data_IF_122772193994
#
_entry.id   IF_122772193994
#
_cell.length_a   1.000
_cell.length_b   1.000
_cell.length_c   1.000
_cell.angle_alpha   90.00
_cell.angle_beta   90.00
_cell.angle_gamma   90.00
#
_symmetry.space_group_name_H-M   'P 1'
#
loop_
_entity.id
_entity.type
_entity.pdbx_description
1 polymer ?
#
# COMPACT_ATOMS: atom_id res chain seq x y z
N UNK A 1 -15.00 -5.33 17.88
CA UNK A 1 -13.65 -4.57 16.70
C UNK A 1 -14.17 -4.29 15.70
N UNK A 2 -14.82 -3.29 15.45
CA UNK A 2 -15.54 -3.36 14.02
C UNK A 2 -13.80 -2.45 12.78
N UNK A 3 -13.51 -3.46 12.24
CA UNK A 3 -13.25 -3.12 11.14
C UNK A 3 -13.11 -1.78 10.06
N UNK A 4 -13.19 -0.88 10.37
CA UNK A 4 -14.00 0.30 9.26
C UNK A 4 -13.02 -0.01 7.84
N UNK A 5 -13.63 -0.35 7.16
CA UNK A 5 -13.71 -0.98 5.84
C UNK A 5 -12.95 0.21 5.21
N UNK A 6 -12.06 0.90 4.68
CA UNK A 6 -11.39 1.75 3.91
C UNK A 6 -12.19 1.81 2.29
N UNK A 7 -13.01 0.30 2.07
CA UNK A 7 -13.07 0.20 0.70
C UNK A 7 -14.92 0.60 1.25
N UNK A 8 -15.25 1.67 0.16
CA UNK A 8 -16.66 2.25 0.35
C UNK A 8 -17.59 2.17 -0.81
N UNK A 9 -18.74 1.47 -0.52
CA UNK A 9 -19.31 1.66 -1.94
C UNK A 9 -19.80 2.97 -1.53
N UNK A 10 -19.60 4.11 -2.82
CA UNK A 10 -20.58 4.83 -2.76
C UNK A 10 -21.01 5.53 -4.70
N UNK A 11 -21.83 6.13 -4.28
CA UNK A 11 -22.43 6.05 -6.08
C UNK A 11 -21.78 7.22 -6.41
N UNK A 12 -21.27 6.98 -7.43
CA UNK A 12 -20.70 7.71 -8.68
C UNK A 12 -18.72 7.08 -8.69
N UNK A 13 -18.72 6.46 -7.86
CA UNK A 13 -17.33 5.59 -7.27
C UNK A 13 -17.01 4.19 -7.73
N UNK A 14 -16.24 3.84 -8.33
CA UNK A 14 -15.83 2.71 -8.19
C UNK A 14 -16.10 1.59 -7.13
N UNK A 15 -16.43 0.55 -7.42
CA UNK A 15 -16.14 -0.67 -6.67
C UNK A 15 -15.02 -0.66 -5.57
N UNK A 16 -14.91 -0.99 -5.14
CA UNK A 16 -13.70 -1.16 -3.93
C UNK A 16 -12.87 0.02 -3.72
N UNK A 17 -13.39 1.17 -3.83
CA UNK A 17 -13.05 3.04 -3.97
C UNK A 17 -12.08 2.56 -2.77
N UNK A 18 -10.62 3.54 -2.59
CA UNK A 18 -10.38 3.62 -1.51
C UNK A 18 -10.37 5.07 -1.11
N UNK A 19 -10.75 5.25 0.50
CA UNK A 19 -11.30 6.76 0.79
C UNK A 19 -10.31 6.61 2.34
N UNK A 20 -9.34 8.06 2.05
CA UNK A 20 -7.94 8.06 2.80
C UNK A 20 -7.73 9.55 3.02
N UNK A 21 -7.16 10.01 4.21
CA UNK A 21 -6.90 10.68 4.56
C UNK A 21 -5.25 11.72 3.83
N UNK A 22 -5.51 12.49 3.31
CA UNK A 22 -4.11 13.27 2.91
C UNK A 22 -3.26 13.52 3.42
N UNK A 23 -2.05 13.41 3.81
CA UNK A 23 -0.91 13.90 4.48
C UNK A 23 -0.10 14.70 3.94
N UNK A 24 0.91 15.72 4.77
CA UNK A 24 1.72 16.40 4.32
C UNK A 24 2.87 16.01 5.17
N UNK A 25 3.58 15.09 5.51
CA UNK A 25 4.67 14.81 6.06
C UNK A 25 4.17 14.77 7.84
N UNK A 26 5.19 15.89 8.49
CA UNK A 26 4.84 15.46 10.22
C UNK A 26 5.30 17.14 10.75
N UNK A 27 4.59 16.75 11.80
CA UNK A 27 4.52 18.12 12.28
C UNK A 27 6.33 18.71 12.91
N UNK A 28 6.69 19.32 12.87
CA UNK A 28 8.59 19.79 13.03
C UNK A 28 8.12 20.55 14.13
N UNK A 29 7.40 20.97 15.02
CA UNK A 29 7.08 21.94 15.88
C UNK A 29 5.84 21.92 16.63
N UNK A 30 6.02 22.79 17.66
CA UNK A 30 4.80 22.90 18.59
C UNK A 30 4.14 24.21 18.06
N UNK A 31 5.09 25.11 17.52
CA UNK A 31 4.38 26.38 16.79
C UNK A 31 3.55 26.06 15.85
N UNK A 32 3.99 25.19 14.31
CA UNK A 32 3.61 24.76 13.70
C UNK A 32 2.25 23.99 14.10
N UNK A 33 1.99 23.20 15.28
CA UNK A 33 0.48 22.25 15.66
C UNK A 33 -0.45 23.28 15.97
N UNK A 34 0.50 24.42 16.91
CA UNK A 34 -0.90 25.35 17.19
C UNK A 34 -1.21 26.68 15.91
N UNK A 35 -0.71 26.70 14.65
CA UNK A 35 -1.08 27.41 13.54
C UNK A 35 -2.26 26.71 13.04
N UNK A 36 -1.60 24.82 13.19
CA UNK A 36 -2.61 24.45 12.26
C UNK A 36 -4.19 23.96 13.12
N UNK A 37 -3.77 24.17 14.65
CA UNK A 37 -5.31 24.39 15.49
C UNK A 37 -5.70 25.84 15.17
N UNK A 38 -5.34 26.72 14.47
CA UNK A 38 -6.04 27.66 14.62
C UNK A 38 -6.43 27.89 13.09
N UNK A 39 -5.55 27.22 12.06
CA UNK A 39 -6.27 27.54 10.56
C UNK A 39 -7.42 26.52 10.37
N UNK A 40 -7.38 25.26 10.95
CA UNK A 40 -8.40 24.14 11.56
C UNK A 40 -9.54 23.74 12.18
N UNK A 41 -9.41 24.97 12.83
CA UNK A 41 -10.47 25.36 14.26
C UNK A 41 -12.08 25.34 13.73
N UNK A 42 -12.82 24.49 13.80
CA UNK A 42 -13.95 23.96 13.87
C UNK A 42 -14.42 22.63 13.17
N UNK A 43 -12.93 22.12 12.61
CA UNK A 43 -13.18 20.64 12.18
C UNK A 43 -12.97 19.72 13.30
N UNK A 44 -14.23 18.58 13.39
CA UNK A 44 -14.45 17.76 14.45
C UNK A 44 -13.14 16.91 14.32
N UNK A 45 -12.55 16.24 13.53
CA UNK A 45 -11.83 15.71 14.26
C UNK A 45 -10.77 15.94 14.84
N UNK A 46 -10.16 17.29 14.73
CA UNK A 46 -9.27 17.75 15.08
C UNK A 46 -9.87 18.39 16.74
N UNK A 47 -10.68 18.81 16.76
CA UNK A 47 -11.44 18.76 18.24
C UNK A 47 -11.71 17.89 19.14
N UNK A 48 -12.02 16.65 18.89
CA UNK A 48 -11.53 15.12 18.94
C UNK A 48 -10.10 15.09 20.01
N UNK A 49 -9.32 15.34 19.39
CA UNK A 49 -8.14 15.11 19.63
C UNK A 49 -7.30 16.38 20.62
N UNK A 50 -8.20 17.56 20.16
CA UNK A 50 -7.77 18.76 21.27
C UNK A 50 -8.24 18.79 22.66
N UNK A 51 -9.86 17.50 22.57
CA UNK A 51 -10.27 17.66 24.06
C UNK A 51 -9.74 16.62 24.50
N UNK A 52 -9.24 15.30 23.81
CA UNK A 52 -8.47 14.50 24.43
C UNK A 52 -7.67 14.92 25.71
N UNK A 53 -7.12 14.21 26.44
CA UNK A 53 -6.08 14.35 27.28
C UNK A 53 -5.08 14.55 26.81
N UNK A 54 -4.46 15.24 27.49
CA UNK A 54 -2.19 16.17 27.34
C UNK A 54 -1.83 14.89 26.55
N UNK A 55 -1.64 13.41 26.94
CA UNK A 55 -1.46 12.23 26.24
C UNK A 55 -1.57 11.98 25.03
N UNK A 56 -2.40 12.40 24.78
CA UNK A 56 -3.25 12.26 23.34
C UNK A 56 -3.53 13.85 22.56
N UNK A 57 -2.75 14.69 22.87
CA UNK A 57 -2.70 16.03 21.91
C UNK A 57 -1.36 15.49 20.80
N UNK A 58 -1.69 16.08 19.62
CA UNK A 58 -0.93 16.07 18.73
C UNK A 58 0.62 16.66 19.21
N UNK A 59 1.89 16.24 18.63
CA UNK A 59 3.25 16.53 19.11
C UNK A 59 4.03 16.15 17.68
N UNK A 60 5.11 17.21 17.23
CA UNK A 60 6.27 16.96 16.73
C UNK A 60 6.81 15.25 16.31
N UNK A 61 6.63 14.62 15.06
CA UNK A 61 6.42 13.87 14.70
C UNK A 61 5.25 13.17 14.63
N UNK A 62 3.95 13.96 14.71
CA UNK A 62 3.02 13.12 14.33
C UNK A 62 2.53 13.78 12.81
N UNK A 63 1.54 13.09 12.15
CA UNK A 63 1.12 13.05 10.86
C UNK A 63 0.54 14.39 10.80
N UNK A 64 0.85 15.19 9.38
CA UNK A 64 0.47 16.47 9.36
C UNK A 64 -0.93 16.15 8.28
N UNK A 65 -2.33 16.00 8.68
CA UNK A 65 -3.29 15.88 7.90
C UNK A 65 -3.75 17.27 7.02
N UNK A 66 -3.91 16.82 5.77
CA UNK A 66 -4.92 17.85 4.85
C UNK A 66 -6.30 17.95 5.17
N UNK A 67 -6.93 18.96 6.00
CA UNK A 67 -8.29 18.80 6.24
C UNK A 67 -9.03 19.76 5.57
N UNK A 68 -10.12 19.47 5.19
CA UNK A 68 -11.35 20.07 4.38
C UNK A 68 -12.37 20.53 5.89
N UNK A 69 -12.07 21.93 5.75
CA UNK A 69 -13.22 22.64 6.32
C UNK A 69 -14.46 22.77 5.61
N UNK A 70 -14.99 22.30 4.84
CA UNK A 70 -16.19 22.25 4.03
C UNK A 70 -17.43 21.45 4.72
N UNK A 71 -18.13 21.62 5.32
CA UNK A 71 -19.38 21.12 5.57
C UNK A 71 -20.28 20.52 5.01
N UNK A 72 -20.51 21.42 3.97
CA UNK A 72 -21.42 20.45 2.71
C UNK A 72 -20.42 19.30 1.62
N UNK A 73 -19.42 19.42 1.68
CA UNK A 73 -18.60 18.15 1.17
C UNK A 73 -19.11 16.36 1.30
N UNK A 74 -19.88 16.29 1.41
CA UNK A 74 -20.49 14.31 1.48
C UNK A 74 -19.52 13.79 1.40
N UNK A 75 -18.71 13.81 0.20
CA UNK A 75 -17.70 12.74 -0.24
C UNK A 75 -16.68 12.49 0.81
N UNK A 76 -16.58 13.92 1.34
CA UNK A 76 -15.31 13.97 2.45
C UNK A 76 -15.58 13.69 3.69
N UNK A 77 -17.07 14.56 4.39
CA UNK A 77 -17.54 14.34 5.51
C UNK A 77 -17.82 13.45 5.97
N UNK A 78 -18.24 11.93 5.32
CA UNK A 78 -18.03 10.54 6.13
C UNK A 78 -19.81 11.16 6.43
N UNK A 79 -21.01 11.87 5.80
CA UNK A 79 -22.32 11.83 6.61
C UNK A 79 -22.47 10.71 6.93
N UNK A 80 -23.03 10.29 7.54
CA UNK A 80 -23.17 8.59 8.02
C UNK A 80 -22.50 7.84 9.09
N UNK A 81 -21.09 8.18 9.42
CA UNK A 81 -20.29 7.08 9.85
C UNK A 81 -18.94 8.04 10.70
N UNK A 82 -19.48 8.29 11.94
CA UNK A 82 -18.31 8.90 12.63
C UNK A 82 -17.29 9.76 12.58
N UNK A 83 -17.52 10.56 12.06
CA UNK A 83 -16.73 11.82 12.74
C UNK A 83 -14.98 11.86 11.84
N UNK A 84 -15.22 11.49 10.65
CA UNK A 84 -13.73 11.21 9.77
C UNK A 84 -14.34 11.63 8.31
N UNK A 85 -14.43 13.57 8.42
CA UNK A 85 -14.71 14.10 7.72
C UNK A 85 -13.37 13.97 6.87
N UNK A 86 -13.33 14.80 5.54
CA UNK A 86 -11.56 15.39 5.47
C UNK A 86 -11.15 14.14 4.63
N UNK A 87 -12.04 13.25 4.38
CA UNK A 87 -11.10 12.08 3.40
C UNK A 87 -11.37 12.14 2.08
N UNK A 88 -10.42 11.92 1.23
CA UNK A 88 -10.25 12.01 -0.11
C UNK A 88 -10.52 10.83 -1.25
N UNK A 89 -11.19 10.69 -2.38
CA UNK A 89 -10.69 9.31 -3.38
C UNK A 89 -9.54 9.34 -3.24
N UNK A 90 -8.76 8.03 -2.94
CA UNK A 90 -7.26 7.70 -3.59
C UNK A 90 -7.63 7.12 -5.10
N UNK A 91 -8.34 6.04 -5.50
CA UNK A 91 -8.41 5.28 -6.48
C UNK A 91 -8.85 3.98 -5.99
N UNK A 92 -9.34 2.87 -6.74
CA UNK A 92 -9.63 1.45 -6.12
C UNK A 92 -8.52 0.69 -6.11
N UNK A 93 -8.90 -0.69 -5.16
CA UNK A 93 -7.95 -1.31 -4.67
C UNK A 93 -8.14 -2.52 -6.24
N UNK A 94 -9.16 -2.93 -7.16
CA UNK A 94 -8.85 -3.26 -8.63
C UNK A 94 -7.71 -2.91 -8.94
N UNK A 95 -7.29 -4.38 -9.59
CA UNK A 95 -6.30 -3.80 -11.16
C UNK A 95 -6.97 -3.82 -12.05
N UNK A 96 -6.79 -2.30 -12.66
CA UNK A 96 -7.23 -1.75 -14.08
C UNK A 96 -6.92 -2.40 -14.82
N UNK A 97 -6.07 -3.57 -15.44
CA UNK A 97 -5.76 -3.89 -16.17
C UNK A 97 -4.84 -5.26 -16.21
N UNK A 98 -4.75 -6.27 -16.36
CA UNK A 98 -4.10 -7.54 -16.61
C UNK A 98 -3.46 -8.05 -18.08
N UNK A 99 -2.68 -8.33 -17.94
CA UNK A 99 -1.77 -8.39 -19.02
C UNK A 99 -0.72 -9.71 -19.32
N UNK A 100 -0.87 -10.91 -20.15
CA UNK A 100 -0.06 -11.99 -20.44
C UNK A 100 0.68 -11.68 -21.97
N UNK A 101 2.54 -11.94 -21.98
CA UNK A 101 3.00 -12.04 -22.75
C UNK A 101 3.30 -13.29 -23.23
N UNK A 102 3.26 -13.87 -24.15
CA UNK A 102 3.50 -15.52 -24.51
C UNK A 102 4.61 -15.18 -25.55
N UNK A 103 6.15 -15.45 -25.54
CA UNK A 103 6.61 -15.44 -26.48
C UNK A 103 7.40 -16.55 -27.18
N UNK A 104 7.94 -17.13 -28.38
CA UNK A 104 8.51 -18.68 -28.76
C UNK A 104 9.00 -18.10 -30.10
N UNK A 105 10.00 -19.02 -30.03
CA UNK A 105 11.41 -19.01 -30.59
C UNK A 105 12.07 -20.18 -31.10
N UNK A 106 12.04 -20.67 -32.74
CA UNK A 106 12.67 -21.83 -32.93
C UNK A 106 14.17 -21.58 -33.69
N UNK A 107 14.98 -22.12 -33.56
CA UNK A 107 16.07 -21.76 -34.41
C UNK A 107 16.88 -23.38 -34.57
N UNK A 108 16.93 -23.78 -35.68
CA UNK A 108 17.47 -25.29 -35.74
C UNK A 108 17.00 -26.04 -34.71
N UNK A 109 17.61 -26.28 -33.94
CA UNK A 109 17.09 -27.80 -32.89
C UNK A 109 16.77 -27.32 -31.74
N UNK A 110 16.92 -26.06 -31.58
CA UNK A 110 16.65 -25.42 -30.51
C UNK A 110 15.19 -24.98 -30.59
N UNK A 111 14.36 -24.88 -29.56
CA UNK A 111 13.15 -23.68 -29.39
C UNK A 111 13.52 -23.15 -27.79
N UNK A 112 12.88 -22.50 -28.14
CA UNK A 112 12.44 -21.35 -26.53
C UNK A 112 11.12 -20.65 -26.31
N UNK A 113 10.76 -20.90 -25.23
CA UNK A 113 9.29 -20.09 -24.79
C UNK A 113 9.67 -19.26 -23.35
N UNK A 114 8.60 -18.33 -23.49
CA UNK A 114 8.80 -17.36 -22.48
C UNK A 114 7.21 -16.94 -22.01
N UNK A 115 6.78 -17.30 -20.96
CA UNK A 115 5.40 -16.54 -20.39
C UNK A 115 5.70 -15.59 -19.59
N UNK A 116 5.27 -14.11 -19.56
CA UNK A 116 5.70 -13.02 -18.38
C UNK A 116 3.93 -12.84 -18.35
N UNK A 117 3.97 -12.86 -16.83
CA UNK A 117 2.19 -12.20 -16.66
C UNK A 117 2.23 -11.18 -15.79
N UNK A 118 1.74 -9.76 -15.79
CA UNK A 118 1.75 -8.66 -14.91
C UNK A 118 0.50 -8.92 -14.94
N UNK A 119 0.24 -7.59 -13.48
CA UNK A 119 -1.00 -6.37 -13.36
C UNK A 119 -0.71 -5.12 -13.70
N UNK A 120 -1.35 -4.37 -14.18
CA UNK A 120 -1.07 -2.77 -13.94
C UNK A 120 -1.91 -2.13 -13.47
N UNK A 121 -1.54 -0.77 -12.74
CA UNK A 121 -2.45 0.08 -11.91
C UNK A 121 -2.80 -1.06 -10.90
N UNK A 122 -2.54 -1.00 -9.98
CA UNK A 122 -3.49 -1.52 -8.99
C UNK A 122 -2.82 -1.20 -7.30
N UNK A 123 -4.02 -0.30 -6.56
CA UNK A 123 -3.50 -0.02 -4.82
C UNK A 123 -3.85 -1.42 -4.44
N UNK A 124 -2.98 -1.04 -2.95
CA UNK A 124 -3.35 -2.24 -2.35
C UNK A 124 -2.93 -0.99 -0.68
N UNK A 125 -3.78 -1.37 0.42
CA UNK A 125 -3.91 -1.45 1.86
C UNK A 125 -3.08 -2.16 2.52
N UNK A 126 -2.01 -1.37 2.90
CA UNK A 126 -1.20 -1.90 3.91
C UNK A 126 -2.34 -2.00 5.37
N UNK A 127 -2.31 -2.90 6.25
CA UNK A 127 -3.19 -3.01 7.45
C UNK A 127 -2.69 -1.82 8.46
N UNK A 128 -3.66 -1.19 8.37
CA UNK A 128 -3.30 0.10 9.50
C UNK A 128 -2.80 -0.01 10.35
N UNK A 129 -3.09 -1.18 11.33
CA UNK A 129 -2.02 -1.52 12.49
C UNK A 129 -0.82 -1.64 12.95
N UNK A 130 -0.59 -2.86 11.99
CA UNK A 130 0.68 -2.88 12.14
C UNK A 130 2.14 -2.47 11.40
N UNK A 131 1.71 -2.14 10.26
CA UNK A 131 2.51 -2.03 8.88
C UNK A 131 2.71 -0.28 8.80
N UNK A 132 1.55 0.57 9.75
CA UNK A 132 1.63 2.10 9.55
C UNK A 132 1.97 2.16 10.68
N UNK A 133 2.19 2.40 11.48
CA UNK A 133 2.71 2.30 12.86
C UNK A 133 3.67 2.10 13.73
N UNK A 134 4.40 2.19 14.17
CA UNK A 134 5.39 1.50 15.39
C UNK A 134 4.25 1.08 16.54
N UNK A 135 4.38 0.44 17.54
CA UNK A 135 3.60 0.57 18.27
C UNK A 135 1.95 0.44 18.48
N UNK A 136 1.66 0.06 17.48
CA UNK A 136 -0.14 0.13 17.60
C UNK A 136 -0.81 -0.40 18.67
N UNK A 137 -0.07 -1.49 19.22
CA UNK A 137 -0.80 -2.19 20.45
C UNK A 137 -0.22 -2.43 21.34
N UNK A 138 -0.16 -2.52 22.91
CA UNK A 138 1.05 -3.03 23.52
C UNK A 138 1.28 -4.82 23.66
N UNK A 139 2.46 -4.88 23.55
CA UNK A 139 2.54 -6.02 23.66
C UNK A 139 2.71 -6.82 22.64
N UNK A 140 3.05 -6.01 21.39
CA UNK A 140 3.74 -6.67 19.99
C UNK A 140 5.12 -6.04 20.54
N UNK A 141 5.90 -7.08 19.72
CA UNK A 141 7.01 -6.69 18.66
C UNK A 141 6.87 -6.15 17.34
N UNK A 142 8.25 -5.09 17.42
CA UNK A 142 7.93 -4.13 16.13
C UNK A 142 8.78 -5.11 15.06
N UNK A 143 8.69 -4.85 14.03
CA UNK A 143 9.48 -5.04 12.92
C UNK A 143 10.56 -4.40 13.12
N UNK A 144 11.75 -4.85 12.70
CA UNK A 144 12.72 -4.34 11.95
C UNK A 144 12.07 -2.97 10.95
N UNK A 145 11.02 -3.19 10.07
CA UNK A 145 11.26 -1.72 9.46
C UNK A 145 10.61 -0.59 10.26
N UNK A 146 10.07 -1.05 10.79
CA UNK A 146 9.58 0.32 12.23
C UNK A 146 10.68 0.84 13.06
N UNK A 147 11.88 0.62 13.05
CA UNK A 147 13.14 1.29 13.17
C UNK A 147 13.17 2.79 12.36
N UNK A 148 12.78 3.07 11.28
CA UNK A 148 12.61 4.29 10.05
C UNK A 148 11.50 5.01 11.09
N UNK A 149 11.59 5.46 12.26
CA UNK A 149 10.80 5.92 13.03
C UNK A 149 10.77 7.91 12.83
N UNK A 150 9.99 8.66 12.92
CA UNK A 150 10.31 9.85 12.85
C UNK A 150 10.69 10.59 14.78
N UNK A 151 11.84 11.22 14.68
CA UNK A 151 12.49 11.47 15.20
C UNK A 151 13.27 13.22 14.98
N UNK A 152 14.02 13.79 16.21
CA UNK A 152 14.74 15.04 15.64
C UNK A 152 15.89 14.71 15.05
N UNK A 153 16.46 13.74 15.02
CA UNK A 153 17.64 13.36 13.87
C UNK A 153 17.53 12.75 13.12
N UNK A 154 16.10 12.16 12.45
CA UNK A 154 15.32 11.35 11.48
C UNK A 154 14.04 12.03 10.86
N UNK A 155 13.62 13.36 10.67
CA UNK A 155 12.54 13.90 10.32
C UNK A 155 12.00 13.13 8.94
N UNK A 156 12.64 12.72 8.00
CA UNK A 156 12.02 12.21 6.71
C UNK A 156 11.94 10.69 6.98
N UNK A 157 11.85 10.46 7.98
CA UNK A 157 11.24 8.37 8.13
C UNK A 157 10.14 8.24 7.61
N UNK A 158 9.94 7.07 7.25
CA UNK A 158 8.87 6.33 6.80
C UNK A 158 7.37 6.51 7.67
N UNK A 159 7.82 6.05 8.68
CA UNK A 159 6.80 6.20 9.89
C UNK A 159 6.92 7.54 10.99
N UNK A 160 5.59 7.59 11.37
CA UNK A 160 5.40 8.67 12.86
C UNK A 160 5.88 8.36 13.65
N UNK A 161 6.33 9.36 14.69
CA UNK A 161 6.85 9.03 15.97
C UNK A 161 6.33 8.08 16.67
N UNK A 162 7.13 6.92 17.22
CA UNK A 162 6.52 6.18 18.45
C UNK A 162 6.09 6.69 19.41
N UNK A 163 4.68 6.01 19.84
CA UNK A 163 4.14 6.48 21.08
C UNK A 163 3.27 5.72 21.54
N UNK A 164 3.25 4.96 22.53
CA UNK A 164 2.20 4.15 23.48
C UNK A 164 0.69 5.16 23.64
N UNK A 165 0.62 5.50 23.06
CA UNK A 165 -0.77 6.54 23.20
C UNK A 165 -1.45 6.51 21.62
N UNK A 166 -0.69 6.01 20.85
CA UNK A 166 -1.35 5.48 19.48
C UNK A 166 -2.88 5.52 19.41
N UNK A 167 -2.80 4.05 20.04
CA UNK A 167 -4.52 3.48 19.93
C UNK A 167 -5.07 4.45 20.82
N UNK A 168 -5.02 5.85 21.72
CA UNK A 168 -6.26 6.57 21.85
C UNK A 168 -6.68 7.56 21.11
N UNK A 169 -5.61 7.98 20.41
CA UNK A 169 -5.81 9.23 19.83
C UNK A 169 -6.53 8.50 18.05
N UNK A 170 -5.20 7.49 17.71
CA UNK A 170 -5.47 7.01 16.44
C UNK A 170 -5.09 7.69 15.14
N UNK A 171 -4.83 9.20 15.86
CA UNK A 171 -4.20 9.79 14.76
C UNK A 171 -3.37 9.85 13.55
N UNK A 172 -1.96 9.12 13.99
CA UNK A 172 -1.32 8.51 13.30
C UNK A 172 -1.99 7.10 12.52
N UNK A 173 -2.53 6.47 13.01
CA UNK A 173 -2.85 4.94 12.41
C UNK A 173 -4.11 4.79 11.61
N UNK A 174 -5.15 6.12 11.60
CA UNK A 174 -6.17 6.59 10.80
C UNK A 174 -5.39 6.30 9.31
N UNK A 175 -6.43 5.84 8.20
CA UNK A 175 -6.70 5.21 7.28
C UNK A 175 -6.15 6.47 6.28
N UNK A 176 -4.51 6.43 6.18
CA UNK A 176 -3.87 7.52 5.67
C UNK A 176 -3.47 7.22 3.87
N UNK A 177 -2.41 8.07 2.94
CA UNK A 177 -2.29 8.09 1.96
C UNK A 177 -1.00 7.00 1.98
N UNK A 178 -0.35 7.23 2.90
CA UNK A 178 1.11 6.58 3.42
C UNK A 178 0.82 4.85 3.50
N UNK A 179 -0.46 4.75 3.74
CA UNK A 179 -0.75 3.24 3.87
C UNK A 179 -1.05 2.64 2.31
N UNK A 180 -1.06 3.17 1.36
CA UNK A 180 -1.55 2.99 0.27
C UNK A 180 -0.31 2.65 -0.65
N UNK A 181 -0.41 1.45 -0.79
CA UNK A 181 0.78 1.05 -1.79
C UNK A 181 0.46 0.13 -3.34
N UNK A 182 1.25 1.05 -4.28
CA UNK A 182 1.20 0.60 -5.99
C UNK A 182 1.53 -0.67 -5.65
N UNK A 183 0.73 -1.85 -6.12
CA UNK A 183 0.75 -3.16 -5.78
C UNK A 183 1.04 -3.88 -7.84
N UNK A 184 1.14 -2.97 -9.06
CA UNK A 184 1.62 -3.20 -10.00
C UNK A 184 3.05 -4.33 -9.96
N UNK A 185 2.83 -5.33 -10.77
CA UNK A 185 3.93 -6.38 -10.98
C UNK A 185 3.96 -6.67 -12.48
N UNK A 186 5.03 -7.16 -12.75
CA UNK A 186 5.38 -8.13 -14.17
C UNK A 186 6.38 -9.21 -13.50
N UNK A 187 5.87 -10.03 -14.13
CA UNK A 187 6.70 -11.68 -13.41
C UNK A 187 6.65 -12.37 -14.60
N UNK A 188 7.87 -12.89 -14.50
CA UNK A 188 8.43 -14.12 -15.16
C UNK A 188 7.68 -15.41 -14.61
N UNK A 189 6.86 -16.33 -15.03
CA UNK A 189 6.27 -17.02 -14.93
C UNK A 189 6.69 -18.65 -15.74
N UNK A 190 7.38 -18.45 -16.94
CA UNK A 190 8.09 -20.17 -17.37
C UNK A 190 8.94 -19.26 -18.45
N UNK A 191 10.10 -19.83 -18.49
CA UNK A 191 10.83 -20.01 -19.36
C UNK A 191 11.49 -21.30 -20.10
N UNK A 192 11.29 -21.81 -20.74
CA UNK A 192 11.98 -23.29 -20.83
C UNK A 192 12.95 -22.88 -22.41
N UNK A 193 13.82 -23.31 -22.69
CA UNK A 193 14.61 -24.03 -23.40
C UNK A 193 14.93 -25.35 -23.85
N UNK A 194 14.56 -25.60 -24.78
CA UNK A 194 14.45 -27.23 -25.15
C UNK A 194 15.46 -27.26 -26.47
N UNK A 195 16.48 -28.47 -26.79
CA UNK A 195 17.31 -28.86 -27.53
C UNK A 195 16.47 -30.34 -28.19
N UNK A 196 16.49 -30.30 -29.31
CA UNK A 196 15.59 -31.75 -29.70
C UNK A 196 17.04 -32.09 -30.75
N UNK A 197 17.69 -33.68 -30.69
CA UNK A 197 18.51 -33.90 -31.25
C UNK A 197 18.49 -34.34 -32.49
N UNK A 198 19.21 -34.40 -33.94
CA UNK A 198 18.66 -34.31 -34.92
C UNK A 198 18.52 -35.70 -35.57
N UNK A 199 17.80 -36.17 -36.23
CA UNK A 199 17.23 -37.46 -36.54
C UNK A 199 18.47 -38.73 -36.88
N UNK A 200 19.37 -37.98 -37.46
CA UNK A 200 20.93 -38.00 -38.23
C UNK A 200 21.32 -38.80 -37.37
N UNK A 201 21.50 -38.58 -35.61
CA UNK A 201 21.84 -38.99 -34.52
C UNK A 201 21.30 -40.41 -33.95
N UNK A 202 19.96 -39.58 -33.71
CA UNK A 202 19.11 -40.41 -33.15
C UNK A 202 18.92 -41.88 -34.02
N UNK A 203 18.14 -42.56 -35.23
CA UNK A 203 18.39 -43.07 -35.80
C UNK A 203 19.54 -44.15 -35.81
N UNK A 204 20.88 -44.05 -35.17
CA UNK A 204 21.68 -45.06 -35.07
C UNK A 204 21.18 -45.71 -33.27
N UNK A 205 20.55 -45.14 -32.87
CA UNK A 205 19.88 -45.47 -31.38
C UNK A 205 18.75 -45.90 -30.92
N UNK A 206 18.06 -46.29 -32.82
CA UNK A 206 16.78 -46.89 -32.80
C UNK A 206 15.45 -45.52 -32.15
N UNK A 207 16.05 -44.27 -31.71
CA UNK A 207 15.23 -43.36 -31.12
C UNK A 207 14.67 -43.09 -31.98
N UNK A 208 13.17 -42.36 -32.21
CA UNK A 208 12.71 -41.74 -33.41
C UNK A 208 12.38 -40.25 -33.44
N UNK A 209 12.92 -39.59 -31.50
CA UNK A 209 12.79 -38.04 -31.23
C UNK A 209 13.46 -38.26 -29.93
N UNK A 210 14.80 -37.40 -29.85
CA UNK A 210 14.73 -37.28 -28.75
C UNK A 210 15.62 -35.66 -28.16
N UNK A 211 14.58 -34.80 -27.35
CA UNK A 211 14.17 -33.65 -26.88
C UNK A 211 14.60 -33.52 -25.40
N UNK A 212 16.25 -32.76 -24.70
CA UNK A 212 15.93 -32.26 -23.49
C UNK A 212 15.51 -30.74 -23.53
N UNK A 213 15.49 -30.44 -22.34
CA UNK A 213 14.74 -29.11 -22.22
C UNK A 213 14.92 -28.95 -20.74
N UNK A 214 15.49 -27.69 -20.44
CA UNK A 214 15.21 -26.98 -19.18
C UNK A 214 14.27 -25.98 -18.78
N UNK A 215 13.31 -26.39 -18.13
CA UNK A 215 12.43 -25.37 -17.57
C UNK A 215 12.17 -24.63 -15.95
N UNK A 216 12.40 -23.51 -16.33
CA UNK A 216 12.48 -22.74 -15.16
C UNK A 216 10.73 -22.23 -15.12
N UNK A 217 10.47 -22.26 -13.70
CA UNK A 217 8.62 -21.88 -13.76
C UNK A 217 9.46 -20.68 -12.19
N UNK A 218 9.19 -19.53 -12.31
CA UNK A 218 9.42 -18.02 -12.01
C UNK A 218 8.41 -18.12 -11.02
N UNK A 219 9.26 -17.99 -9.56
CA UNK A 219 8.53 -17.81 -8.32
C UNK A 219 8.57 -16.25 -8.26
N UNK A 220 7.49 -15.08 -7.55
CA UNK A 220 7.16 -14.08 -7.31
C UNK A 220 7.84 -13.45 -6.01
N UNK A 221 9.09 -13.48 -6.22
CA UNK A 221 10.01 -12.15 -4.81
C UNK A 221 8.73 -11.27 -5.32
N UNK A 222 8.13 -11.01 -4.06
CA UNK A 222 7.94 -9.84 -3.95
C UNK A 222 8.54 -8.83 -2.67
#
# INVERSE_FOLDING_TARGET
MLFRSLVKVREGYPLNSLFVYKTDGYFTSYDEIADYYKQYAGNSALAKVAQSSASTHLRPGDRKKVLILDPDNDTTNGKGNTGAGDVYHYGDSDPHFNFGLNAGARWNNFDFSLFVQGVGKRNILRDTGMNTCAFYVNYTNILTTHLDTWAWDNQNAEYARLSLQQDKNKWNVDNNDTAIQNAWYARLKNITVGYTIPSSITSKWKIEKLRFYFSEIGRAHV
#
